data_IF_419061249153
#
_entry.id   IF_419061249153
#
_cell.length_a   1.000
_cell.length_b   1.000
_cell.length_c   1.000
_cell.angle_alpha   90.00
_cell.angle_beta   90.00
_cell.angle_gamma   90.00
#
_symmetry.space_group_name_H-M   'P 1'
#
loop_
_entity.id
_entity.type
_entity.pdbx_description
1 polymer ?
#
# COMPACT_ATOMS: atom_id res chain seq x y z
N UNK A 1 -14.49 3.72 -0.66
CA UNK A 1 -13.06 3.44 -1.16
C UNK A 1 -11.91 4.19 -0.19
N UNK A 2 -10.83 3.25 -0.16
CA UNK A 2 -9.73 4.12 0.11
C UNK A 2 -9.73 5.02 -0.69
N UNK A 3 -8.65 5.98 -0.09
CA UNK A 3 -8.41 7.48 -0.81
C UNK A 3 -7.11 6.97 -2.32
N UNK A 4 -6.43 7.66 -2.87
CA UNK A 4 -5.66 7.59 -3.73
C UNK A 4 -4.33 6.95 -2.99
N UNK A 5 -3.72 7.62 -2.32
CA UNK A 5 -2.51 7.38 -1.45
C UNK A 5 -2.41 5.68 -0.81
N UNK A 6 -3.63 5.46 -0.38
CA UNK A 6 -3.68 4.37 0.13
C UNK A 6 -4.11 3.47 -0.94
N UNK A 7 -4.68 3.54 -1.82
CA UNK A 7 -4.62 2.58 -2.79
C UNK A 7 -3.58 2.29 -3.82
N UNK A 8 -2.54 3.17 -3.78
CA UNK A 8 -1.17 3.20 -4.21
C UNK A 8 0.02 2.24 -3.61
N UNK A 9 -0.27 2.23 -1.92
CA UNK A 9 0.59 1.76 -1.10
C UNK A 9 -0.10 0.07 -1.53
N UNK A 10 -1.49 -0.68 -1.34
CA UNK A 10 -1.86 -1.20 -1.56
C UNK A 10 -1.75 -2.12 -2.73
N UNK A 11 -1.39 -1.32 -3.85
CA UNK A 11 -1.24 -1.71 -5.28
C UNK A 11 0.24 -2.00 -4.85
N UNK A 12 1.37 -0.87 -4.47
CA UNK A 12 2.75 -1.54 -4.30
C UNK A 12 2.77 -3.19 -3.64
N UNK A 13 2.01 -3.78 -2.68
CA UNK A 13 2.07 -4.62 -2.48
C UNK A 13 1.25 -5.82 -3.23
N UNK A 14 -0.17 -5.58 -3.72
CA UNK A 14 -0.56 -6.64 -4.15
C UNK A 14 -0.76 -6.34 -5.96
N UNK A 15 -0.43 -5.43 -6.55
CA UNK A 15 -0.51 -5.46 -8.00
C UNK A 15 -0.07 -6.34 -8.74
N UNK A 16 0.98 -7.19 -8.54
CA UNK A 16 1.53 -8.18 -9.27
C UNK A 16 0.06 -9.47 -9.43
N UNK A 17 -0.76 -9.06 -8.36
CA UNK A 17 -1.67 -10.30 -8.64
C UNK A 17 -3.13 -9.41 -9.05
N UNK A 18 -3.15 -8.71 -9.70
CA UNK A 18 -4.23 -7.86 -10.48
C UNK A 18 -3.56 -8.62 -11.37
N UNK A 19 -4.78 -7.89 -12.89
CA UNK A 19 -4.86 -8.48 -14.37
C UNK A 19 -3.69 -7.25 -14.71
N UNK A 20 -3.39 -7.82 -15.81
CA UNK A 20 -2.64 -6.77 -16.63
C UNK A 20 -3.46 -5.76 -16.81
N UNK A 21 -4.68 -5.89 -17.16
CA UNK A 21 -5.41 -4.20 -17.92
C UNK A 21 -5.50 -3.70 -16.27
N UNK A 22 -5.66 -4.44 -15.05
CA UNK A 22 -5.74 -3.47 -13.74
C UNK A 22 -4.65 -3.00 -12.98
N UNK A 23 -3.73 -3.47 -13.65
CA UNK A 23 -2.54 -2.79 -13.46
C UNK A 23 -2.34 -1.65 -14.34
N UNK A 24 -2.56 -1.77 -15.33
CA UNK A 24 -2.47 -0.73 -16.03
C UNK A 24 -3.08 0.68 -15.65
N UNK A 25 -4.21 0.47 -15.54
CA UNK A 25 -5.10 1.09 -15.19
C UNK A 25 -4.61 1.82 -14.02
N UNK A 26 -4.22 1.09 -12.75
CA UNK A 26 -4.14 1.92 -11.19
C UNK A 26 -2.57 2.26 -11.32
N UNK A 27 -1.78 1.97 -12.49
CA UNK A 27 -0.51 2.57 -13.11
C UNK A 27 -0.53 3.88 -13.38
N UNK A 28 -1.82 4.55 -13.74
CA UNK A 28 -1.78 5.79 -14.18
C UNK A 28 -2.65 6.18 -13.50
N UNK A 29 -3.44 5.63 -12.59
CA UNK A 29 -4.26 6.85 -11.43
C UNK A 29 -3.20 6.44 -10.41
N UNK A 30 -2.04 5.86 -9.99
CA UNK A 30 -2.11 5.98 -8.70
C UNK A 30 -0.33 6.08 -8.83
N UNK A 31 0.54 6.14 -9.79
CA UNK A 31 1.81 6.25 -10.07
C UNK A 31 2.05 7.20 -11.02
N UNK A 32 1.12 7.50 -12.10
CA UNK A 32 1.14 8.81 -13.10
C UNK A 32 0.24 10.22 -12.47
N UNK A 33 -0.40 9.57 -11.40
CA UNK A 33 -1.70 10.35 -11.16
C UNK A 33 -2.52 11.37 -11.89
N UNK A 34 -2.91 10.51 -13.22
CA UNK A 34 -3.87 10.73 -14.35
C UNK A 34 -5.58 11.16 -13.24
N UNK A 35 -5.92 11.61 -13.87
CA UNK A 35 -7.58 12.14 -13.64
C UNK A 35 -8.49 10.75 -14.38
N UNK A 36 -9.37 10.30 -13.43
CA UNK A 36 -10.26 10.03 -14.37
C UNK A 36 -10.62 9.92 -15.79
N UNK A 37 -10.66 10.96 -16.72
CA UNK A 37 -10.91 11.85 -17.59
C UNK A 37 -9.66 11.94 -18.60
N UNK A 38 -8.54 11.50 -17.78
CA UNK A 38 -7.25 11.57 -18.77
C UNK A 38 -6.92 9.99 -19.01
N UNK A 39 -7.19 9.49 -17.86
CA UNK A 39 -7.00 8.11 -18.06
C UNK A 39 -8.29 7.36 -19.39
N UNK A 40 -9.57 7.99 -19.05
CA UNK A 40 -10.33 7.25 -20.36
C UNK A 40 -10.10 7.96 -21.60
N UNK A 41 -9.97 9.06 -21.75
CA UNK A 41 -9.38 9.53 -23.50
C UNK A 41 -7.81 8.58 -23.61
N UNK A 42 -7.30 8.28 -22.69
CA UNK A 42 -5.80 7.63 -23.19
C UNK A 42 -6.24 6.08 -23.78
N UNK A 43 -6.78 5.41 -22.90
CA UNK A 43 -7.68 4.31 -23.35
C UNK A 43 -9.23 4.20 -24.13
N UNK A 44 -9.34 5.28 -24.76
CA UNK A 44 -10.67 4.87 -25.34
C UNK A 44 -11.89 4.62 -24.26
N UNK A 45 -11.75 4.30 -23.70
CA UNK A 45 -13.11 3.87 -22.74
C UNK A 45 -13.96 5.21 -22.02
N UNK A 46 -15.35 4.94 -21.32
CA UNK A 46 -15.64 5.85 -20.88
C UNK A 46 -15.36 6.14 -19.31
N UNK A 47 -15.59 7.64 -18.92
CA UNK A 47 -15.02 7.84 -17.80
C UNK A 47 -15.43 7.02 -16.54
N UNK A 48 -16.74 6.64 -16.61
CA UNK A 48 -17.57 5.86 -16.05
C UNK A 48 -17.29 4.55 -15.96
N UNK A 49 -16.37 4.19 -17.09
CA UNK A 49 -15.27 2.36 -17.25
C UNK A 49 -14.65 2.63 -16.38
N UNK A 50 -13.94 3.67 -16.25
CA UNK A 50 -12.43 3.39 -15.87
C UNK A 50 -13.16 3.71 -13.92
N UNK A 51 -13.92 4.58 -14.26
CA UNK A 51 -14.63 4.94 -12.36
C UNK A 51 -14.75 3.23 -11.86
N UNK A 52 -15.41 2.36 -12.76
CA UNK A 52 -15.81 1.63 -12.29
C UNK A 52 -14.83 0.34 -12.12
N UNK A 53 -13.84 0.15 -12.92
CA UNK A 53 -12.91 -0.71 -13.43
C UNK A 53 -11.66 -0.34 -11.75
N UNK A 54 -11.44 0.98 -11.61
CA UNK A 54 -10.42 1.60 -10.49
C UNK A 54 -11.37 0.88 -8.78
N UNK A 55 -12.61 1.31 -9.07
CA UNK A 55 -13.15 0.89 -7.97
C UNK A 55 -12.83 -0.18 -7.61
N UNK A 56 -13.26 -1.37 -8.62
CA UNK A 56 -12.96 -2.91 -8.75
C UNK A 56 -11.77 -3.22 -8.36
N UNK A 57 -10.70 -2.76 -9.07
CA UNK A 57 -9.28 -3.27 -8.79
C UNK A 57 -8.91 -2.82 -6.67
N UNK A 58 -9.11 -1.84 -6.55
CA UNK A 58 -9.02 -0.96 -5.25
C UNK A 58 -9.72 -1.74 -4.51
N UNK A 59 -11.19 -2.03 -4.83
CA UNK A 59 -11.79 -3.47 -3.89
C UNK A 59 -10.76 -4.59 -3.72
N UNK A 60 -10.39 -5.20 -4.81
CA UNK A 60 -9.43 -6.78 -4.94
C UNK A 60 -8.41 -6.10 -4.01
N UNK A 61 -7.77 -5.44 -3.77
CA UNK A 61 -6.45 -4.89 -3.22
C UNK A 61 -6.72 -5.35 -1.41
N UNK A 62 -8.10 -4.31 -1.18
CA UNK A 62 -8.17 -4.04 0.19
C UNK A 62 -9.27 -5.35 0.29
N UNK A 63 -9.38 -6.76 -0.41
CA UNK A 63 -9.41 -7.75 -0.38
C UNK A 63 -8.23 -8.67 0.06
N UNK A 64 -7.29 -8.12 -0.95
CA UNK A 64 -6.06 -9.14 -0.17
C UNK A 64 -5.31 -8.75 1.14
N UNK A 65 -5.50 -7.40 0.82
CA UNK A 65 -4.83 -6.96 2.36
C UNK A 65 -5.53 -7.66 4.22
N UNK A 66 -7.22 -7.34 3.72
CA UNK A 66 -7.83 -7.90 4.72
C UNK A 66 -7.82 -9.73 5.29
N UNK A 67 -7.17 -10.27 4.35
CA UNK A 67 -6.63 -11.66 4.51
C UNK A 67 -4.98 -11.87 4.70
N UNK A 68 -3.85 -10.96 3.83
CA UNK A 68 -2.68 -11.13 3.90
C UNK A 68 -1.92 -10.03 5.00
N UNK A 69 -2.61 -8.71 5.31
CA UNK A 69 -2.31 -7.93 6.42
C UNK A 69 -0.27 -7.24 5.73
N UNK A 70 -0.25 -7.61 4.67
CA UNK A 70 1.43 -7.19 4.38
C UNK A 70 1.29 -5.71 4.50
N UNK A 71 0.22 -4.63 4.17
CA UNK A 71 0.70 -3.41 4.52
C UNK A 71 0.88 -2.80 5.72
N UNK A 72 -0.31 -3.45 6.04
CA UNK A 72 -0.19 -3.16 8.09
C UNK A 72 0.92 -3.69 8.97
N UNK A 73 1.57 -4.98 8.52
CA UNK A 73 2.83 -5.59 8.87
C UNK A 73 3.77 -4.35 8.69
N UNK A 74 3.99 -4.05 7.59
CA UNK A 74 5.22 -3.49 6.99
C UNK A 74 4.93 -2.24 7.78
N UNK A 75 4.20 -1.32 8.08
CA UNK A 75 3.70 0.00 8.62
C UNK A 75 4.45 -0.15 10.08
N UNK A 76 3.99 -1.35 10.82
CA UNK A 76 4.16 -1.24 12.30
C UNK A 76 5.61 -1.65 12.33
N UNK A 77 5.88 -2.54 11.12
CA UNK A 77 7.67 -2.60 11.37
C UNK A 77 8.09 -1.55 11.35
N UNK A 78 7.66 -0.38 10.29
CA UNK A 78 8.58 0.83 9.99
C UNK A 78 8.91 1.67 10.84
N UNK A 79 7.11 1.45 12.10
CA UNK A 79 7.29 2.67 13.02
C UNK A 79 8.10 2.09 14.13
N UNK A 80 7.88 0.70 14.39
CA UNK A 80 9.08 0.23 15.55
C UNK A 80 10.37 0.54 14.57
N UNK A 81 10.95 0.11 13.75
CA UNK A 81 12.41 0.65 13.70
C UNK A 81 12.37 2.10 13.40
N UNK A 82 11.62 2.94 13.62
CA UNK A 82 11.51 4.73 13.53
C UNK A 82 12.00 4.53 14.73
N UNK A 83 10.84 4.15 15.90
CA UNK A 83 10.91 4.32 17.46
C UNK A 83 12.48 3.70 17.98
N UNK A 84 12.85 2.84 16.95
CA UNK A 84 14.12 2.16 17.89
C UNK A 84 15.56 2.90 17.27
N UNK A 85 15.00 3.42 16.58
CA UNK A 85 16.28 4.98 15.56
C UNK A 85 16.16 5.40 16.62
N UNK A 86 15.31 6.05 16.68
CA UNK A 86 15.01 7.18 17.83
C UNK A 86 15.48 7.44 18.95
N UNK A 87 15.22 6.29 19.98
CA UNK A 87 15.71 5.80 21.03
C UNK A 87 17.26 5.53 20.81
N UNK A 88 18.12 4.97 19.82
CA UNK A 88 19.51 5.34 19.96
C UNK A 88 19.93 6.59 19.66
N UNK A 89 19.23 7.72 18.90
CA UNK A 89 20.30 8.70 18.43
C UNK A 89 20.18 9.65 19.84
N UNK A 90 19.14 9.30 20.97
CA UNK A 90 18.52 10.28 22.22
C UNK A 90 19.39 9.51 23.44
N UNK A 91 20.22 8.29 22.93
CA UNK A 91 20.99 7.65 24.00
C UNK A 91 20.07 6.29 24.87
N UNK A 92 19.07 6.46 24.37
CA UNK A 92 18.37 5.12 25.13
C UNK A 92 18.43 3.55 24.45
N UNK A 93 19.74 3.31 24.64
CA UNK A 93 20.09 2.25 23.96
C UNK A 93 19.11 0.90 24.56
N UNK A 94 18.85 0.75 26.13
CA UNK A 94 18.16 -0.40 26.53
C UNK A 94 16.64 -0.15 25.38
N UNK A 95 16.18 1.16 25.93
CA UNK A 95 14.83 1.20 25.06
C UNK A 95 14.78 0.58 23.69
N UNK A 96 15.36 0.79 22.83
CA UNK A 96 15.80 0.53 21.70
C UNK A 96 16.05 -0.94 21.54
N UNK A 97 16.80 -1.44 22.20
CA UNK A 97 16.95 -3.14 22.60
C UNK A 97 15.69 -3.43 23.08
N UNK A 98 15.12 -3.18 23.41
CA UNK A 98 13.40 -3.76 23.80
C UNK A 98 12.54 -3.34 22.92
N UNK A 99 12.46 -2.34 21.77
CA UNK A 99 11.89 -2.56 21.09
C UNK A 99 11.94 -3.23 19.49
N UNK A 100 13.56 -3.49 19.90
CA UNK A 100 13.92 -4.22 18.42
C UNK A 100 13.45 -5.70 18.57
N UNK A 101 13.82 -5.76 19.69
CA UNK A 101 13.18 -8.05 20.50
C UNK A 101 12.12 -7.55 20.21
N UNK A 102 10.97 -6.85 20.66
CA UNK A 102 9.60 -6.87 20.36
C UNK A 102 9.32 -7.10 18.84
N UNK A 103 9.55 -6.33 17.81
CA UNK A 103 9.58 -6.40 16.63
C UNK A 103 9.96 -8.04 15.71
N UNK A 104 11.48 -7.99 16.55
CA UNK A 104 12.03 -9.76 15.99
C UNK A 104 10.76 -10.65 16.59
N UNK A 105 10.43 -10.66 17.76
CA UNK A 105 9.01 -11.52 18.27
C UNK A 105 7.94 -11.82 17.61
N UNK A 106 7.26 -10.84 17.15
CA UNK A 106 6.28 -10.37 16.05
C UNK A 106 6.61 -11.01 14.68
N UNK A 107 7.59 -10.61 14.32
CA UNK A 107 8.00 -11.81 12.90
C UNK A 107 8.25 -12.92 12.61
N UNK A 108 8.12 -13.42 14.13
CA UNK A 108 8.31 -15.18 14.06
C UNK A 108 7.41 -15.78 14.56
N UNK A 109 6.35 -14.85 14.63
CA UNK A 109 4.48 -15.60 14.72
C UNK A 109 4.08 -15.37 13.72
#
# INVERSE_FOLDING_TARGET
MADRIEIGWLFDFYGPLLTERQQKLLALYCNEDFSLSEIAAREGISRQGVYDAVHRAARQLEDYETQLGLLKRYQSMTQGLEEGLSALESGQTQRAKEILMRLFSQEEE
#
